data_IF_839031337628
#
_entry.id   IF_839031337628
#
_cell.length_a   1.000
_cell.length_b   1.000
_cell.length_c   1.000
_cell.angle_alpha   90.00
_cell.angle_beta   90.00
_cell.angle_gamma   90.00
#
_symmetry.space_group_name_H-M   'P 1'
#
loop_
_entity.id
_entity.type
_entity.pdbx_description
1 polymer ?
#
# COMPACT_ATOMS: atom_id res chain seq x y z
N UNK A 1 -28.34 0.46 -76.42
CA UNK A 1 -28.04 1.36 -76.35
C UNK A 1 -28.80 2.21 -75.04
N UNK A 2 -28.03 2.30 -73.93
CA UNK A 2 -28.03 2.98 -73.13
C UNK A 2 -26.89 3.23 -72.48
N UNK A 3 -25.74 4.61 -72.39
CA UNK A 3 -24.42 4.60 -71.76
C UNK A 3 -24.45 4.34 -70.33
N UNK A 4 -23.20 4.28 -69.68
CA UNK A 4 -22.87 3.79 -68.63
C UNK A 4 -22.03 5.56 -68.61
N UNK A 5 -22.24 6.47 -66.77
CA UNK A 5 -21.32 7.85 -66.90
C UNK A 5 -20.18 6.75 -66.06
N UNK A 6 -18.71 7.53 -66.46
CA UNK A 6 -17.33 7.22 -66.13
C UNK A 6 -17.21 7.51 -64.41
N UNK A 7 -16.62 6.30 -63.59
CA UNK A 7 -15.61 6.68 -62.26
C UNK A 7 -14.88 7.58 -62.00
N UNK A 8 -14.80 9.02 -61.82
CA UNK A 8 -14.10 9.76 -61.04
C UNK A 8 -12.78 8.88 -59.96
N UNK A 9 -11.22 9.36 -60.28
CA UNK A 9 -10.47 8.86 -58.84
C UNK A 9 -10.77 9.20 -57.70
N UNK A 10 -10.61 8.85 -56.46
CA UNK A 10 -10.80 9.14 -55.58
C UNK A 10 -9.11 10.08 -55.28
N UNK A 11 -9.19 11.10 -54.81
CA UNK A 11 -8.25 11.94 -54.20
C UNK A 11 -7.85 11.31 -53.13
N UNK A 12 -6.40 10.88 -52.69
CA UNK A 12 -5.48 10.17 -51.37
C UNK A 12 -5.51 11.80 -50.89
N UNK A 13 -6.30 12.27 -49.77
CA UNK A 13 -5.77 13.18 -48.41
C UNK A 13 -4.88 12.59 -47.92
N UNK A 14 -3.93 12.80 -47.84
CA UNK A 14 -2.56 12.77 -46.87
C UNK A 14 -2.80 13.01 -45.42
N UNK A 15 -3.34 12.03 -44.66
CA UNK A 15 -3.79 12.32 -42.98
C UNK A 15 -2.05 12.27 -42.68
N UNK A 16 -2.07 13.57 -42.17
CA UNK A 16 -0.68 13.94 -41.38
C UNK A 16 -0.79 13.61 -39.89
N UNK A 17 0.10 12.49 -39.68
CA UNK A 17 -0.18 11.94 -38.62
C UNK A 17 1.06 12.33 -37.61
N UNK A 18 0.02 13.30 -36.29
CA UNK A 18 0.35 13.97 -35.60
C UNK A 18 0.88 13.12 -34.51
N UNK A 19 2.46 13.32 -34.63
CA UNK A 19 3.14 11.86 -33.36
C UNK A 19 2.85 12.71 -32.13
N UNK A 20 2.10 11.89 -31.46
CA UNK A 20 2.19 12.27 -29.96
C UNK A 20 3.28 12.01 -29.27
N UNK A 21 4.21 13.30 -29.52
CA UNK A 21 4.88 12.76 -28.31
C UNK A 21 4.78 12.62 -26.70
N UNK A 22 4.72 11.73 -26.50
CA UNK A 22 4.30 11.26 -24.90
C UNK A 22 5.30 12.14 -24.53
N UNK A 23 4.96 12.92 -23.41
CA UNK A 23 5.41 14.02 -22.70
C UNK A 23 5.62 12.89 -21.46
N UNK A 24 7.25 12.47 -21.45
CA UNK A 24 7.92 11.61 -20.42
C UNK A 24 7.84 12.70 -18.99
N UNK A 25 6.80 12.55 -18.58
CA UNK A 25 6.51 13.28 -17.05
C UNK A 25 7.71 12.58 -16.44
N UNK A 26 8.31 13.32 -16.53
CA UNK A 26 9.56 13.03 -15.27
C UNK A 26 9.41 13.16 -13.56
N UNK A 27 9.01 11.95 -13.35
CA UNK A 27 8.62 11.85 -11.92
C UNK A 27 9.91 11.88 -10.88
N UNK A 28 9.34 13.22 -9.99
CA UNK A 28 10.15 14.04 -9.36
C UNK A 28 10.19 13.61 -7.73
N UNK A 29 11.28 12.45 -7.74
CA UNK A 29 11.22 11.87 -6.52
C UNK A 29 11.34 12.88 -5.34
N UNK A 30 11.06 13.29 -4.41
CA UNK A 30 10.88 14.32 -3.06
C UNK A 30 11.98 14.00 -2.20
N UNK A 31 12.94 14.05 -2.16
CA UNK A 31 14.05 14.28 -0.87
C UNK A 31 13.88 14.83 0.15
N UNK A 32 13.40 14.26 1.58
CA UNK A 32 13.14 15.14 2.52
C UNK A 32 14.42 15.45 3.59
N UNK A 33 14.53 16.53 4.27
CA UNK A 33 15.46 16.98 4.81
C UNK A 33 15.78 16.25 6.31
N UNK A 34 16.48 15.60 6.86
CA UNK A 34 16.18 15.30 8.04
C UNK A 34 15.50 15.73 9.45
N UNK A 35 15.06 17.42 9.36
CA UNK A 35 14.15 17.62 10.15
C UNK A 35 12.81 17.35 9.64
N UNK A 36 12.68 17.35 8.24
CA UNK A 36 11.56 16.75 7.57
C UNK A 36 10.82 15.34 7.98
N UNK A 37 12.23 14.66 7.64
CA UNK A 37 11.75 13.33 8.03
C UNK A 37 11.54 13.12 9.69
N UNK A 38 12.07 14.21 10.56
CA UNK A 38 11.67 13.75 12.08
C UNK A 38 9.92 14.25 12.26
N UNK A 39 10.21 15.04 11.55
CA UNK A 39 8.30 15.60 11.45
C UNK A 39 7.45 14.40 10.83
N UNK A 40 7.61 13.18 10.14
CA UNK A 40 7.37 12.42 10.13
C UNK A 40 7.02 11.24 10.65
N UNK A 41 8.07 10.99 11.27
CA UNK A 41 8.27 10.46 12.53
C UNK A 41 7.29 10.39 13.79
N UNK A 42 7.10 12.03 13.73
CA UNK A 42 5.77 12.26 14.80
C UNK A 42 4.57 11.79 14.52
N UNK A 43 4.47 11.91 13.12
CA UNK A 43 3.42 11.41 12.98
C UNK A 43 2.96 9.49 12.81
N UNK A 44 4.15 9.08 12.45
CA UNK A 44 4.28 8.01 12.43
C UNK A 44 4.52 6.73 13.85
N UNK A 45 4.69 7.98 14.92
CA UNK A 45 4.43 7.59 16.36
C UNK A 45 3.25 7.67 16.63
N UNK A 46 2.23 8.24 16.27
CA UNK A 46 1.03 8.40 16.56
C UNK A 46 0.09 7.61 15.84
N UNK A 47 0.52 6.90 14.34
CA UNK A 47 -0.02 6.10 13.70
C UNK A 47 0.26 4.73 14.21
N UNK A 48 1.87 4.26 14.73
CA UNK A 48 2.05 2.93 15.24
C UNK A 48 1.05 3.07 16.48
N UNK A 49 1.19 4.12 17.28
CA UNK A 49 0.02 3.88 19.16
C UNK A 49 -1.34 3.60 18.53
N UNK A 50 -1.55 4.36 17.49
CA UNK A 50 -3.25 4.00 17.13
C UNK A 50 -3.44 2.44 16.31
N UNK A 51 -2.48 1.96 15.66
CA UNK A 51 -3.08 0.98 15.27
C UNK A 51 -1.94 -0.27 15.96
N UNK A 52 -1.44 -0.63 17.12
CA UNK A 52 -1.08 -1.33 18.19
C UNK A 52 -2.48 -1.06 19.51
N UNK A 53 -3.17 -0.09 19.37
CA UNK A 53 -4.51 0.11 19.82
C UNK A 53 -6.07 -0.72 19.33
N UNK A 54 -5.55 -0.51 17.76
CA UNK A 54 -6.39 -0.91 17.03
C UNK A 54 -6.41 -2.58 16.93
N UNK A 55 -5.39 -3.08 17.09
CA UNK A 55 -4.52 -4.35 17.42
C UNK A 55 -5.18 -4.78 18.82
N UNK A 56 -5.59 -4.76 19.72
CA UNK A 56 -5.74 -4.82 21.05
C UNK A 56 -6.91 -5.08 21.48
N UNK A 57 -8.00 -4.11 20.06
CA UNK A 57 -9.60 -4.28 20.09
C UNK A 57 -10.11 -5.25 19.27
N UNK A 58 -9.07 -6.05 18.77
CA UNK A 58 -9.51 -6.99 17.21
C UNK A 58 -9.95 -7.94 17.95
N UNK A 59 -11.27 -8.31 18.63
CA UNK A 59 -11.87 -9.64 18.71
C UNK A 59 -13.18 -9.62 18.56
N UNK A 60 -13.81 -11.14 18.72
CA UNK A 60 -15.06 -11.40 18.05
C UNK A 60 -15.73 -10.74 18.70
N UNK A 61 -16.90 -10.45 17.79
CA UNK A 61 -18.17 -9.29 18.04
C UNK A 61 -17.54 -7.62 17.42
N UNK A 62 -16.78 -7.70 17.64
CA UNK A 62 -15.89 -6.28 17.55
C UNK A 62 -16.83 -5.82 15.59
N UNK A 63 -17.50 -4.41 15.12
CA UNK A 63 -17.07 -4.31 14.14
C UNK A 63 -16.26 -3.43 13.38
N UNK A 64 -16.07 -3.22 12.22
CA UNK A 64 -15.22 -2.77 11.47
C UNK A 64 -15.08 -1.10 11.43
N UNK A 65 -16.77 -0.84 11.68
CA UNK A 65 -17.03 0.53 11.64
C UNK A 65 -16.98 1.15 13.48
N UNK A 66 -16.84 -0.49 14.41
CA UNK A 66 -16.18 0.29 16.17
C UNK A 66 -14.65 -0.07 16.05
N UNK A 67 -13.71 -0.12 15.29
CA UNK A 67 -12.82 -0.19 15.36
C UNK A 67 -12.13 1.66 14.14
N UNK A 68 -12.92 1.48 13.48
CA UNK A 68 -12.72 3.05 12.38
C UNK A 68 -12.85 4.38 13.57
N UNK A 69 -14.19 4.48 14.42
CA UNK A 69 -14.67 5.13 15.24
C UNK A 69 -13.42 5.17 16.17
N UNK A 70 -12.53 4.25 16.80
CA UNK A 70 -11.97 4.23 17.75
C UNK A 70 -10.77 4.95 17.22
N UNK A 71 -10.31 4.56 15.79
CA UNK A 71 -8.70 4.89 15.46
C UNK A 71 -9.38 6.99 14.94
N UNK A 72 -10.56 7.02 14.57
CA UNK A 72 -10.61 8.50 14.78
C UNK A 72 -10.71 9.32 15.82
N UNK A 73 -11.15 8.80 16.92
CA UNK A 73 -11.04 9.83 18.21
C UNK A 73 -9.77 9.53 18.66
N UNK A 74 -8.80 8.23 18.29
CA UNK A 74 -7.43 8.38 19.33
C UNK A 74 -6.53 9.56 18.81
N UNK A 75 -7.00 9.41 16.97
CA UNK A 75 -6.04 10.27 16.45
C UNK A 75 -6.22 11.57 16.41
N UNK A 76 -7.95 12.18 16.75
CA UNK A 76 -8.24 13.71 17.09
C UNK A 76 -7.23 14.09 18.28
N UNK A 77 -7.63 12.79 19.47
CA UNK A 77 -7.00 13.40 21.09
C UNK A 77 -5.27 13.81 21.11
N UNK A 78 -4.35 13.05 19.70
CA UNK A 78 -2.82 13.97 19.44
C UNK A 78 -3.01 14.64 18.53
N UNK A 79 -4.27 15.64 18.49
CA UNK A 79 -4.06 17.29 17.58
C UNK A 79 -3.57 16.65 16.07
N UNK A 80 -3.80 15.24 15.57
CA UNK A 80 -3.44 15.11 13.91
C UNK A 80 -4.98 14.87 13.22
N UNK A 81 -4.48 14.33 12.02
CA UNK A 81 -5.80 13.68 11.56
C UNK A 81 -5.56 12.75 10.35
N UNK A 82 -6.88 11.57 10.62
CA UNK A 82 -6.89 10.33 9.81
C UNK A 82 -6.28 10.99 8.36
N UNK A 83 -5.70 10.63 7.51
CA UNK A 83 -5.28 10.65 6.46
C UNK A 83 -6.52 10.43 5.23
N UNK A 84 -7.00 9.10 5.32
CA UNK A 84 -7.73 8.50 4.31
C UNK A 84 -8.81 9.62 4.73
N UNK A 85 -9.64 9.91 5.35
CA UNK A 85 -10.94 10.64 5.72
C UNK A 85 -11.10 11.41 4.92
N UNK A 86 -11.85 11.20 3.93
CA UNK A 86 -11.94 12.29 2.71
C UNK A 86 -11.31 11.83 1.69
N UNK A 87 -10.10 11.22 1.71
CA UNK A 87 -9.09 11.25 0.92
C UNK A 87 -9.22 10.68 -0.72
N UNK A 88 -9.94 11.51 -1.97
CA UNK A 88 -10.22 10.95 -3.14
C UNK A 88 -11.87 10.44 -2.82
N UNK A 89 -12.06 10.83 -1.83
CA UNK A 89 -13.81 10.14 -1.58
C UNK A 89 -13.91 9.13 -0.77
N UNK A 90 -12.93 8.52 -0.31
CA UNK A 90 -13.09 7.64 1.15
C UNK A 90 -13.52 7.78 1.99
N UNK A 91 -14.48 7.11 2.82
CA UNK A 91 -15.41 7.71 3.96
C UNK A 91 -14.69 7.20 5.24
N UNK A 92 -13.94 6.41 5.67
CA UNK A 92 -13.47 6.25 6.61
C UNK A 92 -12.35 6.63 7.06
N UNK A 93 -11.58 6.69 8.36
CA UNK A 93 -10.48 7.21 8.84
C UNK A 93 -9.32 6.14 8.79
N UNK A 94 -9.94 5.08 8.56
CA UNK A 94 -8.94 3.74 8.50
C UNK A 94 -9.19 2.76 7.46
N UNK A 95 -8.41 2.11 7.11
CA UNK A 95 -8.93 1.15 6.24
C UNK A 95 -9.07 -0.55 7.11
N UNK A 96 -10.05 -1.05 6.79
CA UNK A 96 -10.07 -2.74 7.37
C UNK A 96 -10.76 -3.74 6.65
N UNK A 97 -10.01 -4.47 6.59
CA UNK A 97 -9.66 -5.80 5.42
C UNK A 97 -9.75 -7.31 5.55
N UNK A 98 -11.22 -7.34 5.95
CA UNK A 98 -11.18 -9.28 6.42
C UNK A 98 -11.15 -10.19 5.65
N UNK A 99 -10.51 -11.16 6.32
CA UNK A 99 -10.00 -12.50 5.37
C UNK A 99 -9.42 -12.06 3.63
N UNK A 100 -10.22 -12.36 2.75
CA UNK A 100 -10.17 -12.39 1.21
C UNK A 100 -10.10 -10.75 0.99
N UNK A 101 -10.35 -9.39 1.72
CA UNK A 101 -10.40 -8.23 1.13
C UNK A 101 -9.23 -7.59 1.38
N UNK A 102 -8.20 -7.76 0.55
CA UNK A 102 -6.80 -6.95 0.46
C UNK A 102 -6.17 -5.85 1.35
N UNK A 103 -7.29 -4.88 0.62
CA UNK A 103 -6.89 -3.57 0.79
C UNK A 103 -8.70 -2.28 0.61
N UNK A 104 -7.98 -1.65 1.05
CA UNK A 104 -8.82 -0.16 1.08
C UNK A 104 -10.57 -1.09 1.53
N UNK A 105 -10.43 -2.13 2.38
CA UNK A 105 -12.01 -2.09 3.18
C UNK A 105 -12.54 -0.57 3.88
N UNK A 106 -13.83 -0.23 3.16
CA UNK A 106 -14.51 0.37 4.08
C UNK A 106 -15.24 -0.11 5.32
N UNK A 107 -14.53 0.66 6.53
CA UNK A 107 -15.15 0.45 7.60
C UNK A 107 -16.70 0.38 8.05
N UNK A 108 -17.56 -0.89 8.55
CA UNK A 108 -18.82 -1.00 8.37
C UNK A 108 -19.40 -1.96 9.04
N UNK A 109 -20.45 -2.79 9.19
CA UNK A 109 -20.88 -3.26 9.99
C UNK A 109 -20.57 -4.93 10.36
N UNK A 110 -19.85 -5.16 9.34
CA UNK A 110 -19.09 -6.69 9.90
C UNK A 110 -18.05 -6.29 11.10
N UNK A 111 -18.76 -7.85 11.77
CA UNK A 111 -18.65 -7.94 13.19
C UNK A 111 -17.15 -9.08 13.28
N UNK A 112 -16.30 -9.17 13.46
CA UNK A 112 -15.14 -9.66 13.66
C UNK A 112 -15.04 -11.04 14.38
N UNK A 113 -15.33 -12.25 13.27
CA UNK A 113 -15.27 -13.70 14.29
C UNK A 113 -13.67 -14.61 14.46
N UNK A 114 -14.13 -15.44 15.23
CA UNK A 114 -13.10 -16.16 15.45
C UNK A 114 -12.20 -16.51 14.44
N UNK A 115 -11.15 -16.80 14.47
CA UNK A 115 -10.31 -17.11 13.10
C UNK A 115 -10.60 -15.86 11.90
N UNK A 116 -10.83 -15.09 11.80
CA UNK A 116 -10.53 -14.08 10.94
C UNK A 116 -9.17 -13.63 10.98
N UNK A 117 -9.04 -12.72 9.50
CA UNK A 117 -7.31 -12.07 10.07
C UNK A 117 -8.27 -10.88 9.34
N UNK A 118 -7.98 -10.07 9.74
CA UNK A 118 -8.16 -8.44 8.99
C UNK A 118 -6.39 -7.57 9.39
N UNK A 119 -6.46 -7.03 7.80
CA UNK A 119 -6.10 -5.96 7.63
C UNK A 119 -5.93 -4.76 8.15
N UNK A 120 -5.59 -4.26 8.84
CA UNK A 120 -5.88 -2.67 9.73
C UNK A 120 -4.93 -1.86 8.92
N UNK A 121 -5.09 -0.79 8.09
CA UNK A 121 -3.83 0.03 7.37
C UNK A 121 -4.62 1.53 7.94
N UNK A 122 -3.94 2.34 8.57
CA UNK A 122 -3.94 3.51 9.17
C UNK A 122 -2.64 4.64 8.72
N UNK A 123 -3.83 5.64 8.34
CA UNK A 123 -2.69 6.67 7.59
C UNK A 123 -2.75 7.90 8.62
N UNK A 124 -2.00 8.68 9.30
CA UNK A 124 -2.05 10.29 10.22
C UNK A 124 -1.19 11.12 9.47
N UNK A 125 -2.00 12.20 9.59
CA UNK A 125 -1.07 13.57 9.04
C UNK A 125 -1.31 14.17 10.36
N UNK A 126 0.04 15.00 10.66
CA UNK A 126 0.80 15.48 11.83
C UNK A 126 0.93 16.65 10.84
N UNK A 127 0.89 18.31 11.27
CA UNK A 127 1.44 19.51 10.89
C UNK A 127 2.01 19.29 9.26
N UNK A 128 0.78 19.02 8.67
CA UNK A 128 1.07 18.31 7.26
C UNK A 128 1.46 17.78 6.57
N UNK A 129 2.40 16.67 7.51
CA UNK A 129 3.41 15.38 7.42
C UNK A 129 2.89 14.16 7.36
N UNK A 130 2.71 13.20 6.42
CA UNK A 130 1.94 12.06 6.29
C UNK A 130 2.86 10.81 6.37
N UNK A 131 2.22 10.00 7.55
CA UNK A 131 2.81 8.94 8.21
C UNK A 131 1.71 7.34 7.79
N UNK A 132 2.27 6.15 6.92
CA UNK A 132 1.04 5.49 7.04
C UNK A 132 2.11 3.98 6.64
N UNK A 133 0.59 3.29 7.08
CA UNK A 133 1.22 2.05 8.29
C UNK A 133 -0.19 0.92 8.23
N UNK A 134 0.26 -0.33 7.63
CA UNK A 134 -0.78 -1.01 7.70
C UNK A 134 -0.28 -2.57 8.67
N UNK A 135 -1.28 -3.32 9.64
CA UNK A 135 -0.53 -4.53 9.70
C UNK A 135 -1.69 -5.39 9.46
N UNK A 136 -1.84 -6.58 9.10
CA UNK A 136 -2.81 -7.95 9.34
C UNK A 136 -2.93 -8.25 10.78
N UNK A 137 -4.06 -8.44 11.31
CA UNK A 137 -4.34 -9.15 12.61
C UNK A 137 -4.87 -10.63 13.00
N UNK A 138 -4.87 -11.52 13.30
CA UNK A 138 -5.73 -12.17 13.45
C UNK A 138 -6.40 -12.34 14.69
N UNK A 139 -7.65 -12.75 14.36
CA UNK A 139 -9.06 -12.37 15.28
C UNK A 139 -8.94 -14.06 16.60
N UNK A 140 -8.46 -13.94 17.71
CA UNK A 140 -8.33 -15.09 18.24
C UNK A 140 -7.73 -16.10 17.63
N UNK A 141 -7.41 -17.53 17.48
CA UNK A 141 -7.09 -18.64 16.63
C UNK A 141 -7.51 -18.66 15.43
N UNK A 142 -6.38 -18.91 14.66
CA UNK A 142 -6.61 -18.88 13.45
C UNK A 142 -6.33 -19.76 12.91
N UNK A 143 -6.56 -20.62 11.61
CA UNK A 143 -5.71 -22.14 10.83
C UNK A 143 -4.38 -21.40 10.87
N UNK A 144 -3.44 -22.87 10.83
CA UNK A 144 -2.14 -22.84 10.75
C UNK A 144 -1.19 -22.42 9.28
N UNK A 145 -2.54 -21.80 8.37
CA UNK A 145 -2.29 -21.67 6.81
C UNK A 145 -2.28 -20.32 6.84
N UNK A 146 -2.89 -19.43 7.80
CA UNK A 146 -3.38 -17.97 8.10
C UNK A 146 -2.26 -17.76 8.98
N UNK A 147 -1.97 -17.97 9.78
CA UNK A 147 -0.36 -18.09 10.45
C UNK A 147 0.74 -17.93 9.89
N UNK A 148 0.69 -18.51 9.15
CA UNK A 148 2.02 -18.92 8.19
C UNK A 148 2.15 -17.53 6.88
N UNK A 149 0.72 -17.49 6.38
CA UNK A 149 0.57 -16.37 5.80
C UNK A 149 0.98 -14.65 6.46
N UNK A 150 0.22 -14.74 7.54
CA UNK A 150 0.98 -13.42 8.63
C UNK A 150 2.52 -13.22 8.56
N UNK A 151 2.60 -14.44 9.27
CA UNK A 151 4.50 -14.42 9.30
C UNK A 151 5.30 -14.26 8.06
N UNK A 152 4.89 -15.00 7.11
CA UNK A 152 5.89 -14.74 5.82
C UNK A 152 5.63 -12.88 4.84
N UNK A 153 4.12 -12.56 5.26
CA UNK A 153 3.68 -11.37 4.69
C UNK A 153 4.91 -10.39 5.67
N UNK A 154 4.86 -10.20 6.62
CA UNK A 154 5.35 -9.73 7.69
C UNK A 154 7.00 -9.60 7.47
N UNK A 155 7.39 -11.23 7.31
CA UNK A 155 9.24 -11.14 7.22
C UNK A 155 9.47 -10.81 5.73
N UNK A 156 8.38 -10.87 4.71
CA UNK A 156 8.74 -9.82 3.34
C UNK A 156 9.17 -8.34 3.30
N UNK A 157 7.72 -7.93 4.44
CA UNK A 157 8.26 -5.86 5.13
C UNK A 157 9.62 -5.84 5.33
N UNK A 158 9.90 -6.79 6.09
CA UNK A 158 11.38 -6.64 7.04
C UNK A 158 12.72 -6.62 6.14
N UNK A 159 12.61 -7.86 5.26
CA UNK A 159 13.31 -7.94 4.14
C UNK A 159 13.18 -6.93 3.01
N UNK A 160 12.06 -6.62 2.78
CA UNK A 160 12.05 -5.19 1.53
C UNK A 160 12.48 -4.00 2.37
N UNK A 161 12.25 -3.83 3.34
CA UNK A 161 12.90 -2.50 4.14
C UNK A 161 14.27 -2.26 4.40
N UNK A 162 14.77 -3.88 4.81
CA UNK A 162 16.27 -3.60 5.11
C UNK A 162 17.04 -3.30 4.03
N UNK A 163 16.58 -3.43 2.60
CA UNK A 163 17.07 -2.94 1.19
C UNK A 163 16.94 -1.64 1.01
N UNK A 164 16.00 -0.79 1.90
CA UNK A 164 16.21 0.94 1.68
C UNK A 164 17.32 1.43 1.99
N UNK A 165 18.49 1.08 1.58
CA UNK A 165 19.66 1.36 1.88
C UNK A 165 20.27 2.33 0.69
N UNK A 166 21.10 3.42 0.81
CA UNK A 166 21.64 3.93 0.24
C UNK A 166 22.72 3.55 -0.61
N UNK A 167 22.72 4.12 -2.15
CA UNK A 167 22.97 2.96 -2.77
C UNK A 167 22.58 2.06 -3.88
N UNK A 168 21.77 1.61 -2.94
CA UNK A 168 20.79 0.40 -3.51
C UNK A 168 19.68 0.81 -4.41
N UNK A 169 19.45 -0.08 -5.22
CA UNK A 169 18.00 0.05 -5.98
C UNK A 169 16.56 0.08 -5.33
N UNK A 170 15.74 0.63 -6.03
CA UNK A 170 14.43 0.50 -5.88
C UNK A 170 14.28 -1.25 -6.27
N UNK A 171 14.64 -1.91 -7.29
CA UNK A 171 14.60 -3.06 -7.28
C UNK A 171 14.87 -4.09 -6.60
N UNK A 172 16.21 -3.58 -5.55
CA UNK A 172 16.62 -4.78 -4.49
C UNK A 172 15.84 -4.77 -3.23
N UNK A 173 14.81 -3.76 -3.10
CA UNK A 173 13.50 -3.94 -2.21
C UNK A 173 11.95 -5.05 -2.58
N UNK A 174 12.17 -4.75 -4.06
CA UNK A 174 11.15 -5.36 -4.67
C UNK A 174 11.49 -6.86 -4.51
N UNK A 175 12.76 -6.93 -4.86
CA UNK A 175 13.57 -8.56 -5.29
C UNK A 175 12.84 -8.94 -3.77
N UNK A 176 13.70 -8.10 -2.53
CA UNK A 176 13.75 -8.95 -1.65
C UNK A 176 12.16 -9.28 -1.15
N UNK A 177 11.54 -8.61 -1.21
CA UNK A 177 10.27 -9.02 -0.95
C UNK A 177 9.51 -10.70 -1.71
N UNK A 178 9.79 -9.76 -3.16
CA UNK A 178 9.38 -11.16 -4.17
C UNK A 178 9.70 -12.41 -3.28
N UNK A 179 11.15 -12.53 -3.04
CA UNK A 179 11.52 -13.53 -3.42
C UNK A 179 11.54 -14.22 -1.70
N UNK A 180 11.55 -13.56 -0.74
CA UNK A 180 10.55 -14.00 0.46
C UNK A 180 9.08 -14.88 0.69
N UNK A 181 8.92 -13.63 0.39
CA UNK A 181 7.07 -14.95 -0.23
C UNK A 181 6.80 -15.89 -1.10
N UNK A 182 7.34 -15.82 -2.04
CA UNK A 182 7.99 -17.05 -3.35
C UNK A 182 8.13 -18.26 -2.55
N UNK A 183 9.41 -17.94 -1.56
CA UNK A 183 10.08 -19.36 -0.95
C UNK A 183 9.19 -19.75 -0.64
N UNK A 184 8.10 -18.80 0.82
CA UNK A 184 7.18 -19.33 1.37
C UNK A 184 5.61 -19.95 1.04
N UNK A 185 5.87 -20.37 -1.17
CA UNK A 185 4.54 -20.48 -1.41
C UNK A 185 3.82 -19.81 -1.50
N UNK A 186 3.38 -18.53 -1.18
CA UNK A 186 2.38 -17.70 -1.56
C UNK A 186 2.25 -16.57 -2.39
N UNK A 187 1.69 -15.99 -3.12
CA UNK A 187 1.51 -15.60 -4.19
C UNK A 187 1.21 -13.79 -4.30
N UNK A 188 2.64 -13.27 -4.79
CA UNK A 188 2.43 -11.72 -4.86
C UNK A 188 1.52 -10.98 -5.51
N UNK A 189 0.88 -9.97 -4.98
CA UNK A 189 -0.42 -9.32 -5.69
C UNK A 189 0.50 -7.90 -6.40
N UNK A 190 0.30 -7.92 -7.67
CA UNK A 190 1.43 -7.60 -8.86
C UNK A 190 0.61 -6.32 -9.65
N UNK A 191 -0.38 -5.79 -9.45
CA UNK A 191 -1.59 -4.86 -9.51
C UNK A 191 -1.22 -3.70 -8.73
N UNK A 192 -1.26 -3.88 -7.22
CA UNK A 192 -0.99 -2.64 -6.49
C UNK A 192 0.22 -2.78 -5.90
N UNK A 193 1.07 -1.33 -5.71
CA UNK A 193 2.24 -1.25 -5.02
C UNK A 193 2.04 0.06 -4.51
N UNK A 194 3.36 -0.19 -3.52
CA UNK A 194 3.53 0.81 -2.59
C UNK A 194 4.08 2.30 -3.00
N UNK A 195 4.53 3.13 -2.60
CA UNK A 195 4.32 4.93 -2.67
C UNK A 195 6.07 5.47 -2.40
N UNK A 196 6.35 6.31 -2.68
CA UNK A 196 6.50 7.33 -1.98
C UNK A 196 5.87 8.61 -1.00
N UNK A 197 6.25 8.61 -0.29
CA UNK A 197 5.05 9.52 1.06
C UNK A 197 6.24 10.70 1.67
N UNK A 198 4.89 11.88 1.68
CA UNK A 198 5.57 12.93 2.76
C UNK A 198 4.25 14.10 3.02
N UNK A 199 4.26 14.82 2.01
CA UNK A 199 3.53 15.89 2.23
C UNK A 199 2.06 15.18 1.38
N UNK A 200 2.27 14.96 0.66
CA UNK A 200 1.32 13.81 -0.09
C UNK A 200 1.05 12.45 0.50
N UNK A 201 -0.28 11.83 0.30
CA UNK A 201 -0.15 10.26 0.64
C UNK A 201 0.54 9.25 -0.22
N UNK A 202 0.55 10.16 -1.45
CA UNK A 202 1.06 9.09 -2.86
C UNK A 202 1.83 9.96 -3.44
N UNK A 203 3.40 9.94 -3.31
CA UNK A 203 4.32 10.83 -3.96
C UNK A 203 5.12 9.53 -4.81
N UNK A 204 6.24 10.02 -5.76
CA UNK A 204 6.89 9.16 -6.60
C UNK A 204 7.99 8.77 -5.50
N UNK A 205 8.33 7.40 -5.95
CA UNK A 205 8.13 6.30 -6.65
C UNK A 205 7.51 5.55 -7.05
N UNK A 206 6.70 5.08 -7.87
CA UNK A 206 6.06 3.44 -7.46
C UNK A 206 6.71 2.72 -6.66
N UNK A 207 6.67 1.25 -5.90
CA UNK A 207 7.00 0.95 -5.39
C UNK A 207 6.71 -0.76 -5.63
N UNK A 208 6.86 -1.38 -6.36
CA UNK A 208 6.73 -2.97 -7.35
C UNK A 208 6.53 -3.62 -5.69
N UNK A 209 6.32 -4.81 -5.37
CA UNK A 209 6.53 -5.56 -4.50
C UNK A 209 6.75 -6.53 -5.22
N UNK A 210 7.29 -6.64 -6.77
CA UNK A 210 8.37 -7.56 -7.28
C UNK A 210 8.87 -6.95 -8.45
N UNK A 211 10.03 -7.48 -8.37
CA UNK A 211 11.13 -6.81 -9.33
C UNK A 211 12.45 -7.93 -9.37
N UNK A 212 13.26 -7.06 -10.16
CA UNK A 212 14.83 -7.88 -10.44
C UNK A 212 15.80 -7.00 -9.70
N UNK A 213 17.02 -7.34 -9.04
CA UNK A 213 18.14 -6.15 -8.25
C UNK A 213 18.58 -5.62 -9.18
N UNK A 214 19.02 -4.67 -8.49
CA UNK A 214 19.69 -3.56 -9.23
C UNK A 214 19.11 -2.57 -10.65
N UNK A 215 17.81 -2.38 -10.49
CA UNK A 215 17.00 -1.63 -11.32
C UNK A 215 16.03 -1.20 -10.69
N UNK A 216 15.56 0.15 -11.50
CA UNK A 216 14.88 0.88 -10.97
C UNK A 216 15.51 2.36 -10.45
N UNK A 217 15.22 3.57 -9.50
CA UNK A 217 15.53 4.63 -9.21
C UNK A 217 16.49 4.03 -7.93
N UNK A 218 18.20 4.62 -8.09
CA UNK A 218 19.19 4.51 -7.18
C UNK A 218 18.09 5.07 -5.87
N UNK A 219 18.36 4.15 -4.61
CA UNK A 219 18.34 4.86 -3.34
C UNK A 219 19.05 5.69 -3.03
N UNK A 220 18.66 7.11 -2.49
CA UNK A 220 19.22 8.07 -1.81
C UNK A 220 18.90 8.53 -0.38
N UNK A 221 19.75 9.23 0.33
CA UNK A 221 19.22 10.04 1.32
C UNK A 221 17.87 10.73 1.01
N UNK A 222 17.18 11.08 2.35
CA UNK A 222 15.97 11.75 2.30
C UNK A 222 14.64 10.85 1.15
N UNK A 223 14.81 9.54 0.44
CA UNK A 223 13.80 9.52 -0.20
C UNK A 223 12.42 8.68 1.43
N UNK A 224 11.44 8.52 1.34
CA UNK A 224 10.80 7.95 2.37
C UNK A 224 9.64 7.22 1.34
N UNK A 225 9.15 6.23 2.38
CA UNK A 225 8.66 5.22 1.25
C UNK A 225 8.00 4.00 1.99
N UNK A 226 6.98 4.26 1.66
CA UNK A 226 5.85 3.37 1.80
C UNK A 226 5.89 1.81 1.07
N UNK A 227 6.48 1.30 1.67
CA UNK A 227 6.73 -0.50 1.47
C UNK A 227 5.47 -1.32 2.34
N UNK A 228 4.89 -2.24 1.21
CA UNK A 228 3.92 -2.16 1.70
C UNK A 228 3.19 -4.15 0.67
N UNK A 229 3.83 -5.11 1.35
CA UNK A 229 3.57 -6.42 0.78
C UNK A 229 2.17 -6.55 0.57
N UNK A 230 1.85 -7.06 -0.09
CA UNK A 230 0.25 -7.57 -0.60
C UNK A 230 0.52 -8.45 -0.86
N UNK A 231 0.12 -9.93 -0.06
CA UNK A 231 0.13 -10.95 -0.38
C UNK A 231 -1.24 -11.92 -0.44
N UNK A 232 -1.53 -12.71 -1.52
CA UNK A 232 -2.64 -14.04 -1.48
C UNK A 232 -2.02 -15.09 -0.86
N UNK A 233 -2.89 -16.15 -0.61
CA UNK A 233 -2.48 -17.25 0.11
C UNK A 233 -2.85 -17.93 -1.69
N UNK A 234 -3.56 -18.03 -2.38
CA UNK A 234 -3.97 -18.53 -3.15
C UNK A 234 -3.04 -17.81 -4.55
N UNK A 235 -3.75 -17.29 -5.67
CA UNK A 235 -3.50 -16.69 -6.77
C UNK A 235 -2.89 -15.35 -6.98
N UNK A 236 -2.41 -14.77 -7.20
CA UNK A 236 -2.31 -13.30 -7.83
C UNK A 236 -2.88 -12.10 -7.93
N UNK A 237 -4.02 -13.02 -8.35
CA UNK A 237 -5.39 -11.97 -8.64
C UNK A 237 -5.56 -11.50 -8.39
N UNK A 238 -6.55 -9.96 -8.17
CA UNK A 238 -7.18 -8.97 -7.82
C UNK A 238 -8.60 -9.12 -8.72
N UNK A 239 -9.71 -8.73 -7.81
CA UNK A 239 -10.93 -8.26 -8.18
C UNK A 239 -11.46 -7.33 -7.47
N UNK A 240 -12.16 -5.93 -7.66
CA UNK A 240 -12.45 -4.59 -6.76
C UNK A 240 -13.94 -4.81 -6.36
N UNK A 241 -14.62 -4.47 -5.56
CA UNK A 241 -15.79 -4.71 -5.12
C UNK A 241 -16.38 -3.58 -5.87
N UNK A 242 -18.03 -3.95 -5.39
CA UNK A 242 -19.17 -3.43 -6.18
C UNK A 242 -19.02 -2.03 -5.19
N UNK A 243 -18.39 -1.44 -4.22
CA UNK A 243 -18.26 -0.02 -3.30
C UNK A 243 -17.06 0.21 -4.26
N UNK A 244 -16.47 0.09 -5.24
CA UNK A 244 -15.47 0.36 -5.92
C UNK A 244 -13.91 1.08 -5.29
N UNK A 245 -14.15 0.75 -3.98
CA UNK A 245 -12.78 0.59 -3.30
C UNK A 245 -12.28 -0.95 -2.60
N UNK A 246 -12.97 -1.68 -2.00
CA UNK A 246 -12.42 -2.91 -1.54
C UNK A 246 -11.91 -3.44 -2.54
N UNK A 247 -10.55 -3.80 -2.41
CA UNK A 247 -9.48 -4.66 -2.98
C UNK A 247 -9.62 -6.36 -2.45
N UNK A 248 -10.33 -7.53 -3.72
CA UNK A 248 -10.28 -8.94 -3.39
C UNK A 248 -9.35 -9.60 -3.96
N UNK A 249 -9.08 -10.86 -3.10
CA UNK A 249 -8.01 -11.92 -3.80
C UNK A 249 -9.18 -12.37 -5.05
N UNK A 250 -9.34 -12.42 -6.03
CA UNK A 250 -10.00 -13.26 -7.10
C UNK A 250 -10.55 -14.61 -7.10
N UNK A 251 -9.93 -15.28 -6.53
CA UNK A 251 -10.22 -16.55 -5.94
C UNK A 251 -11.01 -16.96 -4.32
N UNK A 252 -11.11 -15.93 -3.75
CA UNK A 252 -11.43 -16.06 -2.58
C UNK A 252 -10.88 -16.06 -1.49
N UNK A 253 -9.18 -16.75 -1.84
CA UNK A 253 -8.45 -17.50 -0.89
C UNK A 253 -8.42 -16.28 0.22
N UNK A 254 -7.31 -16.20 1.51
CA UNK A 254 -6.96 -15.61 2.68
C UNK A 254 -6.45 -14.09 2.04
N UNK A 255 -5.43 -13.17 2.37
CA UNK A 255 -4.91 -11.91 1.84
C UNK A 255 -4.17 -11.13 3.40
N UNK A 256 -3.05 -10.78 2.87
CA UNK A 256 -2.41 -10.40 4.09
C UNK A 256 -1.92 -9.10 3.13
N UNK A 257 -1.61 -8.18 4.32
CA UNK A 257 -1.37 -6.69 4.07
C UNK A 257 -0.05 -5.85 5.14
N UNK A 258 0.67 -6.18 5.23
CA UNK A 258 1.88 -5.25 6.21
C UNK A 258 2.42 -3.85 5.33
N UNK A 259 2.66 -3.10 6.10
CA UNK A 259 3.41 -1.62 5.81
C UNK A 259 4.35 -1.20 6.63
N UNK A 260 5.45 -0.28 6.49
CA UNK A 260 6.07 0.30 7.03
C UNK A 260 6.19 1.89 6.11
N UNK A 261 5.73 2.81 6.71
CA UNK A 261 6.84 4.30 6.42
C UNK A 261 8.24 4.20 6.62
N UNK A 262 9.40 4.02 5.37
CA UNK A 262 10.43 3.80 5.75
C UNK A 262 11.69 4.81 4.98
N UNK A 263 12.01 5.93 5.67
CA UNK A 263 13.36 6.48 5.48
C UNK A 263 14.94 6.21 5.19
N UNK A 264 15.51 6.30 4.06
CA UNK A 264 16.38 6.16 3.36
C UNK A 264 17.23 6.83 3.86
N UNK A 265 18.32 6.68 5.00
CA UNK A 265 19.08 7.79 5.69
C UNK A 265 20.38 7.20 5.09
N UNK A 266 21.21 8.16 5.64
CA UNK A 266 22.92 7.76 5.37
C UNK A 266 23.24 6.75 6.36
N UNK A 267 22.78 6.13 7.20
CA UNK A 267 23.11 5.09 8.09
C UNK A 267 22.06 3.93 8.07
N UNK A 268 21.63 4.11 6.81
CA UNK A 268 20.11 3.11 6.25
C UNK A 268 19.29 3.37 6.70
N UNK A 269 18.06 2.49 6.56
CA UNK A 269 16.82 2.22 6.59
C UNK A 269 15.83 3.07 8.32
N UNK A 270 15.36 4.04 8.18
CA UNK A 270 14.69 4.07 9.61
C UNK A 270 13.28 4.11 9.24
N UNK A 271 12.81 2.87 10.02
CA UNK A 271 11.43 2.84 9.88
C UNK A 271 10.92 3.98 11.11
N UNK A 272 9.70 4.76 10.09
CA UNK A 272 9.27 5.93 10.75
C UNK A 272 7.98 5.57 12.02
N UNK A 273 7.39 4.45 11.57
CA UNK A 273 5.69 3.72 11.85
C UNK A 273 6.40 2.69 12.53
N UNK A 274 6.91 2.72 13.75
CA UNK A 274 7.20 1.41 14.82
C UNK A 274 6.27 1.03 15.11
N UNK A 275 5.50 0.21 14.62
CA UNK A 275 3.86 -0.39 15.43
C UNK A 275 4.19 -1.40 15.48
N UNK A 276 5.73 -2.24 15.15
CA UNK A 276 6.70 -3.62 15.57
C UNK A 276 7.40 -3.64 16.76
N UNK A 277 7.35 -2.55 17.32
CA UNK A 277 8.15 -2.42 18.58
C UNK A 277 7.45 -2.43 20.01
N UNK A 278 7.45 -3.03 21.05
CA UNK A 278 7.01 -2.94 22.05
C UNK A 278 6.51 -2.52 22.72
#
# INVERSE_FOLDING_TARGET
MRSQPGSEPFSRRSEKRKSFRALVSTSVIIRKTPEQIDRMAAAGEIQARCLKMLRSKCHPGVSTADLDAAADRFIATQGAEASFKGYRGFPGSICASPNSMVVHGIPGPYELKRGDVVALDVGVTKDGWVADAAATVPVGSVKPEARRLLEATKGALFAGADQARPGNHLGDVSAAIQGHIESAGFSIIRSLVGHGIGRDMHEDPQIPNYGEPGRGPRLEPGMVLAIEPMVNAGGPNIRVGDDNWAVYSADGSLAAHFEFTVAVTENGPRILTPWHEE
#
